data_IF_218960267403
#
_entry.id   IF_218960267403
#
_cell.length_a   1.000
_cell.length_b   1.000
_cell.length_c   1.000
_cell.angle_alpha   90.00
_cell.angle_beta   90.00
_cell.angle_gamma   90.00
#
_symmetry.space_group_name_H-M   'P 1'
#
loop_
_entity.id
_entity.type
_entity.pdbx_description
1 polymer ?
#
# COMPACT_ATOMS: atom_id res chain seq x y z
N UNK A 1 4.88 15.04 8.71
CA UNK A 1 3.01 14.42 8.88
C UNK A 1 3.23 13.95 10.49
N UNK A 2 3.48 13.17 10.89
CA UNK A 2 3.48 12.51 12.49
C UNK A 2 2.61 13.14 13.41
N UNK A 3 3.05 14.28 13.58
CA UNK A 3 2.54 15.48 14.27
C UNK A 3 0.94 16.08 14.53
N UNK A 4 0.63 15.66 12.58
CA UNK A 4 -0.39 16.70 12.36
C UNK A 4 -2.01 15.36 12.59
N UNK A 5 -2.98 16.44 13.63
CA UNK A 5 -3.88 15.72 13.96
C UNK A 5 -4.85 15.30 13.26
N UNK A 6 -5.70 14.29 13.13
CA UNK A 6 -6.46 13.46 11.76
C UNK A 6 -7.43 14.19 11.72
N UNK A 7 -7.91 15.25 12.24
CA UNK A 7 -9.12 15.90 11.90
C UNK A 7 -8.51 17.37 10.97
N UNK A 8 -7.49 17.28 11.15
CA UNK A 8 -6.22 18.40 10.30
C UNK A 8 -6.69 17.83 8.69
N UNK A 9 -6.32 16.33 8.55
CA UNK A 9 -6.48 15.85 7.48
C UNK A 9 -7.60 15.73 6.78
N UNK A 10 -7.76 15.96 5.96
CA UNK A 10 -9.08 16.24 5.15
C UNK A 10 -8.94 15.65 3.50
N UNK A 11 -9.10 15.92 2.75
CA UNK A 11 -8.81 15.37 1.36
C UNK A 11 -7.51 14.63 1.19
N UNK A 12 -6.74 13.68 -0.02
CA UNK A 12 -5.49 13.41 -0.16
C UNK A 12 -5.91 13.97 -1.80
N UNK A 13 -4.74 14.92 -2.18
CA UNK A 13 -4.56 14.90 -4.11
C UNK A 13 -2.97 14.22 -4.29
N UNK A 14 -3.47 13.28 -5.34
CA UNK A 14 -3.17 12.14 -5.98
C UNK A 14 -2.97 13.64 -7.35
N UNK A 15 -0.92 13.31 -7.18
CA UNK A 15 -0.61 14.14 -8.73
C UNK A 15 0.24 13.54 -9.57
N UNK A 16 -0.29 13.95 -10.69
CA UNK A 16 0.44 13.29 -12.21
C UNK A 16 1.73 13.96 -12.06
N UNK A 17 2.49 13.53 -12.86
CA UNK A 17 3.83 14.57 -13.40
C UNK A 17 4.20 15.75 -14.46
N UNK A 18 2.50 15.65 -15.18
CA UNK A 18 2.10 16.78 -15.72
C UNK A 18 1.24 17.39 -15.05
N UNK A 19 1.09 17.45 -14.13
CA UNK A 19 -0.01 18.02 -12.88
C UNK A 19 -1.35 17.69 -12.68
N UNK A 20 -1.89 17.14 -13.41
CA UNK A 20 -3.09 16.49 -13.21
C UNK A 20 -3.17 16.54 -11.77
N UNK A 21 -4.46 16.37 -11.32
CA UNK A 21 -4.77 16.07 -9.80
C UNK A 21 -6.16 15.33 -9.47
N UNK A 22 -6.05 14.38 -8.45
CA UNK A 22 -7.05 13.01 -8.67
C UNK A 22 -7.54 13.81 -6.51
N UNK A 23 -8.25 13.87 -6.15
CA UNK A 23 -8.86 14.23 -5.25
C UNK A 23 -9.55 13.22 -4.99
N UNK A 24 -8.91 12.38 -3.06
CA UNK A 24 -9.96 11.56 -2.48
C UNK A 24 -10.22 11.76 -1.38
N UNK A 25 -11.20 11.90 -1.13
CA UNK A 25 -11.80 11.72 0.12
C UNK A 25 -12.01 10.74 1.04
N UNK A 26 -12.22 10.68 2.79
CA UNK A 26 -12.32 9.51 3.19
C UNK A 26 -13.37 8.87 3.29
N UNK A 27 -13.08 7.56 3.36
CA UNK A 27 -13.81 6.39 3.17
C UNK A 27 -13.69 5.39 4.05
N UNK A 28 -14.59 4.65 3.86
CA UNK A 28 -14.43 2.69 4.96
C UNK A 28 -13.73 1.88 4.35
N UNK A 29 -12.76 1.56 5.21
CA UNK A 29 -11.98 0.41 4.62
C UNK A 29 -12.60 -0.80 4.82
N UNK A 30 -12.98 -1.75 3.68
CA UNK A 30 -13.76 -3.38 3.92
C UNK A 30 -12.87 -4.26 3.75
N UNK A 31 -12.34 -4.90 4.67
CA UNK A 31 -11.26 -6.16 4.02
C UNK A 31 -12.39 -6.75 3.10
N UNK A 32 -11.28 -7.12 2.31
CA UNK A 32 -11.63 -8.44 1.43
C UNK A 32 -11.72 -9.60 1.79
N UNK A 33 -12.65 -10.60 1.99
CA UNK A 33 -12.40 -12.16 1.92
C UNK A 33 -11.98 -12.74 1.02
N UNK A 34 -10.81 -14.02 1.67
CA UNK A 34 -10.04 -14.59 1.28
C UNK A 34 -8.42 -13.93 0.62
N UNK A 35 -8.15 -13.14 1.71
CA UNK A 35 -6.75 -12.71 1.06
C UNK A 35 -5.96 -13.23 2.24
N UNK A 36 -4.96 -13.65 2.50
CA UNK A 36 -4.03 -14.23 3.56
C UNK A 36 -3.18 -13.17 3.46
N UNK A 37 -2.23 -12.79 2.30
CA UNK A 37 -1.64 -11.96 2.28
C UNK A 37 -1.06 -10.76 1.83
N UNK A 38 -0.44 -9.56 2.21
CA UNK A 38 -0.66 -7.86 1.63
C UNK A 38 0.58 -7.06 1.41
N UNK A 39 0.81 -6.65 0.63
CA UNK A 39 1.74 -5.61 0.58
C UNK A 39 1.41 -4.53 0.67
N UNK A 40 3.02 -3.67 0.97
CA UNK A 40 2.73 -2.47 1.40
C UNK A 40 3.83 -1.26 1.16
N UNK A 41 3.66 -0.46 0.67
CA UNK A 41 4.50 0.46 0.50
C UNK A 41 4.50 1.61 1.32
N UNK A 42 5.37 2.00 2.62
CA UNK A 42 5.72 2.84 3.75
C UNK A 42 5.45 3.99 2.66
N UNK A 43 5.21 4.91 2.73
CA UNK A 43 5.66 6.94 2.41
C UNK A 43 5.98 8.14 3.37
N UNK A 44 5.73 7.66 4.94
CA UNK A 44 6.11 8.47 5.85
C UNK A 44 5.87 7.61 7.34
N UNK A 45 6.72 8.06 8.33
CA UNK A 45 7.82 8.45 7.81
C UNK A 45 9.05 7.85 7.68
N UNK A 46 8.92 6.30 7.33
CA UNK A 46 9.45 5.80 6.64
C UNK A 46 9.37 5.33 5.33
N UNK A 47 9.94 4.96 4.11
CA UNK A 47 9.89 4.24 3.26
C UNK A 47 9.91 2.73 3.03
N UNK A 48 10.29 1.44 3.70
CA UNK A 48 10.21 0.37 3.50
C UNK A 48 9.30 -0.22 2.62
N UNK A 49 9.25 -1.15 1.86
CA UNK A 49 8.33 -2.38 1.22
C UNK A 49 8.34 -3.48 1.98
N UNK A 50 6.91 -3.97 2.20
CA UNK A 50 6.61 -4.88 3.65
C UNK A 50 5.56 -6.02 3.27
N UNK A 51 5.94 -7.23 2.92
CA UNK A 51 5.37 -8.10 2.86
C UNK A 51 4.33 -8.13 4.28
N UNK A 52 3.33 -8.55 4.54
CA UNK A 52 2.39 -8.88 5.77
C UNK A 52 1.38 -9.79 5.52
N UNK A 53 1.11 -10.28 6.73
CA UNK A 53 -0.22 -11.09 6.84
C UNK A 53 -1.73 -10.43 7.48
N UNK A 54 -1.26 -9.11 8.11
CA UNK A 54 -1.75 -8.16 8.49
C UNK A 54 -3.14 -7.13 7.46
N UNK A 55 -3.93 -6.96 7.87
CA UNK A 55 -4.90 -6.40 6.26
C UNK A 55 -4.89 -4.88 6.99
N UNK A 56 -5.13 -3.84 6.52
CA UNK A 56 -4.20 -2.50 6.48
C UNK A 56 -4.41 -1.86 7.96
N UNK A 57 -5.77 -1.83 8.57
CA UNK A 57 -5.85 -1.63 9.79
C UNK A 57 -5.23 -2.40 11.09
N UNK A 58 -4.76 -3.37 10.86
CA UNK A 58 -4.12 -4.29 12.03
C UNK A 58 -2.67 -4.03 11.30
N UNK A 59 -2.10 -3.69 9.89
CA UNK A 59 -1.13 -3.87 9.70
C UNK A 59 -0.25 -1.93 10.30
N UNK A 60 -0.85 -1.28 9.96
CA UNK A 60 -0.98 0.15 10.89
C UNK A 60 -1.00 0.15 12.28
N UNK A 61 -2.18 -0.36 13.13
CA UNK A 61 -1.78 -0.47 13.91
C UNK A 61 -0.83 -1.34 14.70
N UNK A 62 0.19 -2.48 14.06
CA UNK A 62 0.92 -3.44 14.55
C UNK A 62 2.38 -2.27 14.43
N UNK A 63 2.63 -1.67 13.06
CA UNK A 63 3.66 -0.81 13.23
C UNK A 63 3.73 0.17 13.82
N UNK A 64 2.06 1.24 14.12
CA UNK A 64 2.58 2.31 15.25
C UNK A 64 3.03 1.74 16.70
N UNK A 65 2.16 0.26 17.12
CA UNK A 65 2.88 -0.33 18.19
C UNK A 65 4.06 -0.08 18.99
N UNK A 66 3.76 0.71 19.68
CA UNK A 66 4.86 1.28 20.68
C UNK A 66 5.41 0.49 21.30
N UNK A 67 4.92 -0.73 21.83
CA UNK A 67 5.59 -2.15 22.51
C UNK A 67 6.46 -2.72 21.87
N UNK A 68 6.14 -2.53 20.53
CA UNK A 68 7.28 -3.06 19.38
C UNK A 68 8.90 -2.48 19.52
N UNK A 69 9.76 -3.51 19.05
CA UNK A 69 11.16 -3.11 19.17
C UNK A 69 11.68 -2.12 18.39
N UNK A 70 10.88 -1.59 17.41
CA UNK A 70 10.40 -0.68 15.94
C UNK A 70 8.96 -0.41 16.01
N UNK A 71 9.08 0.83 16.26
CA UNK A 71 7.55 1.46 15.87
C UNK A 71 8.18 2.76 15.06
N UNK A 72 6.87 3.38 14.44
CA UNK A 72 6.46 4.98 14.03
C UNK A 72 5.18 5.31 15.07
N UNK A 73 5.47 7.09 15.30
CA UNK A 73 4.28 7.25 16.09
C UNK A 73 3.20 7.17 15.04
N UNK A 74 3.00 7.72 13.63
CA UNK A 74 2.32 7.35 12.69
C UNK A 74 2.30 7.14 10.90
N UNK A 75 1.45 6.25 10.91
CA UNK A 75 1.99 5.53 9.74
C UNK A 75 1.26 6.51 8.00
N UNK A 76 2.06 6.73 6.82
CA UNK A 76 1.45 6.68 5.70
C UNK A 76 1.95 5.64 5.06
N UNK A 77 0.98 5.20 4.39
CA UNK A 77 1.52 3.98 3.75
C UNK A 77 -0.05 3.32 2.52
N UNK A 78 0.32 2.73 1.39
CA UNK A 78 -0.65 2.34 0.38
C UNK A 78 -0.35 0.41 0.24
N UNK A 79 -1.49 0.41 0.11
CA UNK A 79 -1.32 -1.51 -0.40
C UNK A 79 -0.74 -1.59 -1.74
N UNK A 80 -0.50 -2.21 -1.99
CA UNK A 80 -0.11 -2.30 -3.53
C UNK A 80 -0.70 -3.91 -3.87
N UNK A 81 -0.85 -4.44 -5.09
CA UNK A 81 -1.24 -5.22 -6.00
C UNK A 81 -0.44 -6.60 -5.70
N UNK A 82 -0.99 -7.67 -5.24
CA UNK A 82 -0.29 -8.74 -5.56
C UNK A 82 -0.76 -9.84 -6.57
N UNK A 83 -1.99 -9.68 -7.07
CA UNK A 83 -2.60 -10.53 -7.94
C UNK A 83 -2.88 -11.97 -7.38
N UNK A 84 -2.21 -13.16 -7.75
CA UNK A 84 -2.32 -14.19 -7.24
C UNK A 84 -1.46 -14.43 -6.19
N UNK A 85 -0.21 -13.60 -6.40
CA UNK A 85 0.98 -14.21 -4.82
C UNK A 85 -0.12 -14.06 -3.69
N UNK A 86 -1.13 -13.51 -3.09
CA UNK A 86 -1.58 -13.15 -2.25
C UNK A 86 -2.15 -14.12 -1.86
N UNK A 87 -2.26 -14.95 -2.40
CA UNK A 87 -2.98 -16.45 -1.77
C UNK A 87 -2.00 -17.66 -2.48
N UNK A 88 -1.26 -17.24 -3.24
CA UNK A 88 -0.10 -18.48 -4.08
C UNK A 88 0.60 -17.59 -4.07
N UNK A 89 1.94 -17.67 -3.27
CA UNK A 89 3.62 -16.95 -3.18
C UNK A 89 4.27 -17.86 -4.88
N UNK A 90 3.69 -19.18 -4.73
CA UNK A 90 4.72 -20.22 -5.13
C UNK A 90 4.28 -20.06 -7.00
N UNK A 91 2.97 -20.70 -6.75
CA UNK A 91 2.86 -20.96 -7.88
C UNK A 91 1.76 -19.67 -8.71
N UNK A 92 1.28 -18.93 -8.17
CA UNK A 92 0.48 -17.55 -8.55
C UNK A 92 1.26 -17.49 -9.47
N UNK A 93 0.44 -16.34 -9.96
CA UNK A 93 1.05 -15.81 -11.45
C UNK A 93 1.17 -14.41 -11.08
N UNK A 94 2.35 -13.85 -11.92
CA UNK A 94 3.21 -12.38 -11.46
C UNK A 94 3.65 -11.57 -12.70
N UNK A 95 3.46 -11.81 -13.87
CA UNK A 95 3.51 -11.35 -14.76
C UNK A 95 3.15 -9.88 -15.05
N UNK A 96 2.06 -9.50 -14.79
CA UNK A 96 1.57 -8.19 -14.82
C UNK A 96 2.22 -6.99 -13.62
N UNK A 97 2.97 -8.01 -12.44
CA UNK A 97 3.15 -6.75 -11.68
C UNK A 97 4.50 -6.12 -12.12
N UNK A 98 4.75 -5.01 -11.63
CA UNK A 98 5.95 -4.39 -12.22
C UNK A 98 7.02 -4.36 -10.68
N UNK A 99 7.24 -5.45 -10.27
CA UNK A 99 8.10 -5.67 -9.17
C UNK A 99 9.30 -6.14 -9.55
N UNK A 100 10.72 -5.85 -9.43
CA UNK A 100 11.67 -5.62 -9.81
C UNK A 100 12.47 -6.75 -9.66
N UNK A 101 11.74 -7.41 -8.59
CA UNK A 101 12.64 -8.84 -7.98
C UNK A 101 11.73 -9.53 -7.47
N UNK A 102 10.64 -10.27 -8.17
CA UNK A 102 9.22 -11.50 -8.22
C UNK A 102 9.76 -12.62 -7.28
N UNK A 103 11.09 -12.61 -7.51
CA UNK A 103 11.65 -14.15 -6.95
C UNK A 103 11.65 -14.13 -5.27
N UNK A 104 12.62 -12.82 -5.64
CA UNK A 104 12.83 -11.88 -3.40
C UNK A 104 11.22 -12.31 -2.79
N UNK A 105 10.29 -11.51 -3.62
CA UNK A 105 8.90 -11.53 -2.91
C UNK A 105 8.20 -12.77 -2.91
N UNK A 106 8.29 -13.71 -4.05
CA UNK A 106 7.86 -14.60 -3.54
C UNK A 106 8.46 -15.38 -2.08
N UNK A 107 9.84 -15.52 -2.13
CA UNK A 107 10.38 -16.18 -0.77
C UNK A 107 9.76 -15.49 0.46
N UNK A 108 9.53 -13.99 0.80
CA UNK A 108 9.25 -13.33 1.77
C UNK A 108 7.65 -13.74 1.91
N UNK A 109 7.11 -13.76 0.89
CA UNK A 109 5.71 -13.87 0.90
C UNK A 109 5.17 -15.29 1.81
N UNK A 110 6.15 -16.66 1.32
CA UNK A 110 5.90 -17.88 1.46
C UNK A 110 6.79 -18.81 2.55
N UNK A 111 7.23 -17.43 2.90
CA UNK A 111 8.25 -17.37 4.38
C UNK A 111 7.28 -17.16 5.16
N UNK A 112 6.11 -15.90 5.36
CA UNK A 112 5.72 -15.58 5.95
C UNK A 112 4.40 -16.61 6.57
N UNK A 113 3.90 -17.49 5.40
CA UNK A 113 3.11 -18.50 5.77
C UNK A 113 3.38 -19.51 6.25
N UNK A 114 4.53 -19.86 6.37
CA UNK A 114 5.33 -20.76 7.34
C UNK A 114 5.37 -20.15 8.47
N UNK A 115 5.91 -18.99 8.96
CA UNK A 115 6.15 -18.52 9.92
C UNK A 115 5.41 -17.60 10.86
N UNK A 116 4.16 -18.31 11.33
CA UNK A 116 3.03 -18.05 11.89
C UNK A 116 3.80 -17.07 13.21
N UNK A 117 4.64 -17.12 13.95
CA UNK A 117 5.10 -15.97 14.56
C UNK A 117 5.57 -14.69 14.32
N UNK A 118 5.81 -14.31 12.98
CA UNK A 118 6.21 -13.43 12.20
C UNK A 118 5.31 -13.01 11.50
N UNK A 119 4.08 -11.69 11.72
CA UNK A 119 3.08 -11.21 10.47
C UNK A 119 3.94 -9.86 9.95
N UNK A 120 4.73 -9.77 9.85
CA UNK A 120 5.84 -8.82 8.78
C UNK A 120 6.85 -9.51 7.81
N UNK A 121 7.21 -8.85 6.93
CA UNK A 121 9.02 -9.12 6.26
C UNK A 121 8.94 -8.29 5.31
N UNK A 122 10.52 -7.27 5.76
CA UNK A 122 10.82 -6.28 4.84
C UNK A 122 11.53 -6.89 3.46
N UNK A 123 10.97 -6.48 2.09
CA UNK A 123 11.30 -7.13 0.85
C UNK A 123 12.19 -6.01 0.29
N UNK A 124 11.92 -4.53 0.74
CA UNK A 124 13.07 -3.81 0.41
C UNK A 124 13.20 -2.49 1.60
N UNK A 125 14.49 -2.08 1.91
CA UNK A 125 14.14 -1.44 3.16
C UNK A 125 14.45 -0.65 2.84
N UNK A 126 14.93 0.72 1.55
CA UNK A 126 15.00 2.01 1.55
C UNK A 126 14.05 1.78 -0.20
N UNK A 127 12.99 2.15 0.06
CA UNK A 127 12.69 2.49 -1.38
C UNK A 127 12.62 4.21 -1.71
N UNK A 128 13.18 4.28 -2.64
CA UNK A 128 14.07 5.29 -3.38
C UNK A 128 13.25 6.12 -4.86
N UNK A 129 11.85 5.13 -4.78
CA UNK A 129 11.11 5.55 -6.60
C UNK A 129 10.13 6.07 -6.03
N UNK A 130 9.31 5.99 -7.56
CA UNK A 130 8.10 6.35 -7.43
C UNK A 130 6.80 5.35 -7.06
N UNK A 131 5.57 5.41 -6.49
CA UNK A 131 4.43 4.66 -6.87
C UNK A 131 4.33 4.48 -7.89
N UNK A 132 4.03 3.49 -8.04
CA UNK A 132 2.77 3.29 -9.41
C UNK A 132 1.52 3.43 -9.05
N UNK A 133 0.64 4.65 -9.61
CA UNK A 133 -0.75 4.50 -9.08
C UNK A 133 -1.68 2.92 -9.92
N UNK A 134 -1.17 2.41 -11.05
CA UNK A 134 -1.29 1.49 -11.17
C UNK A 134 -1.46 0.14 -10.86
N UNK A 135 -0.63 -0.15 -9.34
CA UNK A 135 -0.23 -0.88 -8.09
C UNK A 135 -0.61 -0.56 -6.67
N UNK A 136 -1.56 0.40 -6.78
CA UNK A 136 -2.08 0.47 -5.73
C UNK A 136 -3.42 -0.12 -5.55
N UNK A 137 -3.66 -1.03 -4.78
CA UNK A 137 -4.92 -1.99 -4.90
C UNK A 137 -5.86 -1.57 -4.58
N UNK A 138 -6.07 -0.65 -2.95
CA UNK A 138 -7.51 -0.53 -2.61
C UNK A 138 -7.33 1.36 -2.47
N UNK A 139 -6.14 1.61 -2.25
CA UNK A 139 -6.24 3.02 -1.62
C UNK A 139 -5.12 3.37 -0.48
N UNK A 140 -4.81 4.48 0.23
CA UNK A 140 -4.02 4.67 0.79
C UNK A 140 -4.38 4.76 2.46
N UNK A 141 -3.55 4.69 3.51
CA UNK A 141 -3.59 4.51 4.33
C UNK A 141 -2.83 5.48 5.79
N UNK A 142 -3.96 6.61 6.34
CA UNK A 142 -2.66 7.52 7.93
C UNK A 142 -3.34 6.57 9.30
N UNK A 143 -2.62 6.51 9.43
CA UNK A 143 -2.74 5.95 11.12
C UNK A 143 -1.93 5.99 12.17
N UNK A 144 -2.12 5.73 13.35
CA UNK A 144 -1.63 5.57 15.07
C UNK A 144 -1.97 3.91 15.06
N UNK A 145 -1.49 3.86 16.28
CA UNK A 145 -2.21 2.27 17.57
C UNK A 145 -3.61 2.58 17.53
N UNK A 146 -3.89 3.63 17.40
CA UNK A 146 -5.83 3.48 17.65
C UNK A 146 -6.60 4.10 16.92
N UNK A 147 -5.63 4.79 15.59
CA UNK A 147 -6.63 4.77 14.83
C UNK A 147 -6.31 4.55 13.02
N UNK A 148 -6.69 4.65 12.33
CA UNK A 148 -6.67 4.43 10.83
C UNK A 148 -7.76 4.89 9.98
N UNK A 149 -6.94 5.96 8.77
CA UNK A 149 -7.61 6.71 8.50
C UNK A 149 -7.67 6.14 6.93
N UNK A 150 -8.75 6.21 5.67
CA UNK A 150 -8.87 5.09 4.77
C UNK A 150 -9.21 6.54 3.54
N UNK A 151 -8.22 6.47 2.90
CA UNK A 151 -8.33 7.07 1.28
C UNK A 151 -8.84 6.25 0.24
N UNK A 152 -9.96 5.81 -0.31
CA UNK A 152 -10.19 4.74 -1.22
C UNK A 152 -9.41 5.46 -3.03
N UNK A 153 -9.14 4.52 -3.31
CA UNK A 153 -9.07 4.37 -4.94
C UNK A 153 -10.23 4.65 -5.33
N UNK A 154 -10.49 4.80 -6.52
CA UNK A 154 -11.65 4.99 -7.59
C UNK A 154 -11.20 3.53 -8.10
N UNK A 155 -12.08 2.53 -8.53
CA UNK A 155 -12.44 1.68 -8.90
C UNK A 155 -11.99 1.94 -10.86
N UNK A 156 -11.20 0.68 -11.69
CA UNK A 156 -10.12 1.10 -12.80
C UNK A 156 -11.64 1.77 -13.55
N UNK A 157 -12.86 1.30 -13.32
CA UNK A 157 -14.02 1.46 -14.26
C UNK A 157 -14.22 2.90 -13.96
N UNK A 158 -14.34 3.04 -12.85
CA UNK A 158 -14.58 4.83 -12.42
C UNK A 158 -13.15 5.40 -12.53
N UNK A 159 -12.26 5.74 -12.90
CA UNK A 159 -10.87 6.11 -13.20
C UNK A 159 -10.84 5.94 -14.40
N UNK A 160 -11.20 5.15 -15.49
CA UNK A 160 -11.45 5.04 -16.66
C UNK A 160 -12.81 6.21 -17.68
N UNK A 161 -13.79 6.37 -16.78
CA UNK A 161 -15.28 7.07 -17.08
C UNK A 161 -14.94 8.37 -16.38
N UNK A 162 -14.52 8.60 -15.13
CA UNK A 162 -14.75 9.95 -14.52
C UNK A 162 -13.48 10.40 -14.35
N UNK A 163 -12.20 10.16 -14.52
CA UNK A 163 -11.00 10.65 -14.45
C UNK A 163 -9.96 10.31 -15.39
N UNK A 164 -10.39 9.97 -16.87
CA UNK A 164 -10.03 9.28 -17.67
C UNK A 164 -8.56 10.16 -17.65
N UNK A 165 -8.52 11.19 -18.16
CA UNK A 165 -7.57 12.05 -18.26
C UNK A 165 -6.41 12.61 -17.09
N UNK A 166 -6.66 12.57 -15.71
CA UNK A 166 -6.07 12.10 -14.95
C UNK A 166 -5.06 10.28 -15.16
N UNK A 167 -6.10 9.50 -14.90
CA UNK A 167 -5.60 8.28 -15.39
C UNK A 167 -4.93 7.56 -16.30
N UNK A 168 -4.99 8.35 -17.20
CA UNK A 168 -4.44 8.27 -18.57
C UNK A 168 -3.08 8.39 -18.40
N UNK A 169 -2.70 10.15 -17.72
CA UNK A 169 -1.61 10.67 -17.04
C UNK A 169 -1.00 9.52 -16.68
N UNK A 170 -1.18 9.41 -15.26
CA UNK A 170 -1.37 8.19 -14.32
C UNK A 170 -0.39 6.51 -14.70
N UNK A 171 -1.09 6.44 -15.73
CA UNK A 171 -0.47 5.39 -16.72
C UNK A 171 0.82 5.37 -17.26
N UNK A 172 1.28 6.64 -17.98
CA UNK A 172 2.55 6.68 -18.44
C UNK A 172 3.67 6.87 -17.32
N UNK A 173 4.65 5.95 -17.29
CA UNK A 173 6.12 6.25 -16.70
C UNK A 173 6.78 7.70 -17.28
N UNK A 174 6.53 8.26 -16.41
CA UNK A 174 7.58 9.59 -16.95
C UNK A 174 8.57 9.49 -17.01
N UNK A 175 9.40 10.58 -18.28
CA UNK A 175 10.39 10.43 -18.48
C UNK A 175 11.88 10.10 -17.30
N UNK A 176 12.36 9.09 -17.13
CA UNK A 176 13.83 9.14 -16.72
C UNK A 176 14.96 9.46 -17.04
#
# INVERSE_FOLDING_TARGET
>A
MERIPFEALKGLYLTTDDGRVLKLEQGEFIPRKNESLYFYQELCPVTPRIASTLNPPKFVNYVCDQKNNISVPKLFCVQLELGELANDPIAGMADNLPYSNVFHLRDCLAGLLQNTSKFTKTVVRFFSGDVQYRTCKNGFFIGDDTRCLFYPLPSKEELDEKHYAWWKSAMVMGFK
#
